data_IF_359072922779
#
_entry.id   IF_359072922779
#
_cell.length_a   1.000
_cell.length_b   1.000
_cell.length_c   1.000
_cell.angle_alpha   90.00
_cell.angle_beta   90.00
_cell.angle_gamma   90.00
#
_symmetry.space_group_name_H-M   'P 1'
#
loop_
_entity.id
_entity.type
_entity.pdbx_description
1 polymer ?
#
# COMPACT_ATOMS: atom_id res chain seq x y z
N UNK A 1 15.74 8.09 -8.78
CA UNK A 1 16.30 6.89 -7.84
C UNK A 1 16.18 5.93 -9.50
N UNK A 2 17.58 5.41 -9.09
CA UNK A 2 17.75 3.78 -9.82
C UNK A 2 16.74 2.99 -9.41
N UNK A 3 15.36 2.82 -9.21
CA UNK A 3 14.57 1.42 -9.18
C UNK A 3 14.42 0.46 -10.50
N UNK A 4 14.43 -0.70 -10.37
CA UNK A 4 14.25 -1.99 -11.39
C UNK A 4 13.06 -2.86 -10.68
N UNK A 5 11.74 -3.18 -11.11
CA UNK A 5 10.94 -4.07 -10.63
C UNK A 5 11.64 -5.27 -11.71
N UNK A 6 11.16 -6.40 -11.00
CA UNK A 6 11.23 -7.92 -11.69
C UNK A 6 9.94 -8.55 -11.64
N UNK A 7 9.17 -9.07 -12.35
CA UNK A 7 8.35 -9.85 -12.83
C UNK A 7 8.63 -11.14 -13.58
N UNK A 8 9.14 -12.02 -13.66
CA UNK A 8 9.33 -13.03 -14.69
C UNK A 8 8.25 -13.77 -14.70
N UNK A 9 8.26 -14.32 -15.69
CA UNK A 9 7.16 -15.14 -16.58
C UNK A 9 7.15 -16.61 -15.85
N UNK A 10 7.94 -17.16 -14.84
CA UNK A 10 8.29 -18.27 -14.27
C UNK A 10 7.34 -18.13 -12.90
N UNK A 11 6.19 -17.17 -12.93
CA UNK A 11 6.08 -16.82 -11.56
C UNK A 11 4.58 -16.30 -11.27
N UNK A 12 3.80 -16.71 -11.42
CA UNK A 12 1.82 -15.83 -11.35
C UNK A 12 2.64 -13.99 -11.64
N UNK A 13 1.17 -13.78 -12.59
CA UNK A 13 1.18 -12.42 -12.88
C UNK A 13 0.75 -11.46 -12.03
N UNK A 14 1.33 -11.17 -11.12
CA UNK A 14 1.23 -10.19 -10.52
C UNK A 14 0.61 -8.93 -10.34
N UNK A 15 1.01 -8.45 -11.67
CA UNK A 15 0.38 -6.76 -12.17
C UNK A 15 -0.96 -6.80 -12.01
N UNK A 16 -1.83 -7.65 -12.47
CA UNK A 16 -3.47 -7.78 -12.50
C UNK A 16 -3.67 -7.13 -10.66
N UNK A 17 -3.08 -7.72 -9.49
CA UNK A 17 -3.21 -7.14 -8.46
C UNK A 17 -2.89 -6.30 -8.12
N UNK A 18 -1.80 -4.99 -9.13
CA UNK A 18 -0.88 -3.72 -8.63
C UNK A 18 0.06 -3.88 -7.39
N UNK A 19 0.67 -5.57 -7.78
CA UNK A 19 2.14 -5.51 -7.40
C UNK A 19 3.40 -6.24 -8.16
N UNK A 20 4.77 -5.50 -8.00
CA UNK A 20 5.77 -6.32 -8.93
C UNK A 20 6.35 -8.01 -7.62
N UNK A 21 7.06 -9.01 -8.31
CA UNK A 21 7.31 -9.74 -7.76
C UNK A 21 8.45 -9.74 -6.90
N UNK A 22 9.30 -8.47 -7.43
CA UNK A 22 10.54 -8.44 -6.34
C UNK A 22 11.02 -6.52 -6.95
N UNK A 23 11.29 -5.94 -6.04
CA UNK A 23 12.12 -4.40 -6.18
C UNK A 23 13.72 -4.58 -6.26
N UNK A 24 14.77 -3.82 -6.77
CA UNK A 24 15.82 -3.65 -6.57
C UNK A 24 16.01 -2.20 -6.44
N UNK A 25 16.14 -1.95 -5.30
CA UNK A 25 16.93 0.05 -5.41
C UNK A 25 18.39 -0.20 -4.71
N UNK A 26 18.71 1.34 -4.89
CA UNK A 26 20.00 0.96 -5.06
C UNK A 26 20.69 2.33 -4.04
N UNK A 27 19.92 3.41 -4.26
CA UNK A 27 20.35 4.63 -3.64
C UNK A 27 19.30 5.53 -3.00
N UNK A 28 19.21 6.25 -1.59
CA UNK A 28 17.66 7.23 -1.49
C UNK A 28 17.76 6.94 0.13
N UNK A 29 17.12 8.06 0.74
CA UNK A 29 16.70 8.17 1.68
C UNK A 29 15.86 7.53 2.08
N UNK A 30 16.18 6.35 3.26
CA UNK A 30 14.71 5.41 3.94
C UNK A 30 13.80 6.11 4.97
N UNK A 31 12.74 6.30 4.21
CA UNK A 31 11.63 6.12 4.99
C UNK A 31 10.83 4.92 5.67
N UNK A 32 10.52 4.97 6.98
CA UNK A 32 9.92 3.92 7.32
C UNK A 32 8.43 4.67 7.99
N UNK A 33 7.03 4.14 7.35
CA UNK A 33 6.04 5.00 7.80
C UNK A 33 5.06 3.82 8.81
N UNK A 34 4.43 4.20 9.65
CA UNK A 34 3.47 3.32 10.42
C UNK A 34 2.35 3.08 10.00
N UNK A 35 1.65 1.54 9.96
CA UNK A 35 0.79 1.31 9.26
C UNK A 35 -0.40 2.17 8.96
N UNK A 36 -0.94 2.87 7.85
CA UNK A 36 -2.21 3.79 7.41
C UNK A 36 -3.40 2.73 7.59
N UNK A 37 -4.61 3.51 8.25
CA UNK A 37 -5.79 2.88 8.06
C UNK A 37 -6.96 3.72 7.70
N UNK A 38 -8.19 3.62 7.02
CA UNK A 38 -8.83 4.69 6.35
C UNK A 38 -9.71 5.72 7.71
N UNK A 39 -8.91 6.35 8.28
CA UNK A 39 -9.33 7.46 9.29
C UNK A 39 -8.72 8.93 8.23
N UNK A 40 -9.62 9.56 8.91
CA UNK A 40 -9.34 11.30 8.67
C UNK A 40 -8.13 12.07 9.07
N UNK A 41 -8.09 13.67 8.95
CA UNK A 41 -7.54 14.26 9.84
C UNK A 41 -8.32 14.80 11.08
N UNK A 42 -9.89 14.29 11.35
CA UNK A 42 -10.54 14.93 12.46
C UNK A 42 -10.58 13.77 13.24
N UNK A 43 -9.82 12.40 12.81
CA UNK A 43 -9.89 11.01 13.69
C UNK A 43 -11.03 10.32 12.90
N UNK A 44 -11.72 10.69 12.55
CA UNK A 44 -12.72 9.56 11.74
C UNK A 44 -13.19 8.61 10.76
N UNK A 45 -13.23 6.99 11.09
CA UNK A 45 -13.32 6.30 10.06
C UNK A 45 -14.00 6.88 8.75
N UNK A 46 -13.78 6.89 7.35
CA UNK A 46 -14.12 7.55 6.21
C UNK A 46 -15.34 6.35 5.86
N UNK A 47 -15.77 5.16 6.73
CA UNK A 47 -16.95 4.81 6.08
C UNK A 47 -16.53 3.16 6.14
N UNK A 48 -17.47 2.33 6.24
CA UNK A 48 -18.00 1.43 6.75
C UNK A 48 -17.21 0.30 5.50
N UNK A 49 -16.85 0.44 4.17
CA UNK A 49 -16.22 -0.49 3.09
C UNK A 49 -15.06 -0.67 3.47
N UNK A 50 -14.56 -1.73 2.60
CA UNK A 50 -13.04 -1.78 2.36
C UNK A 50 -12.60 -0.81 1.26
N UNK A 51 -13.16 -0.26 0.22
CA UNK A 51 -12.84 0.70 -0.75
C UNK A 51 -12.63 1.94 -0.37
N UNK A 52 -13.91 2.63 0.31
CA UNK A 52 -12.94 3.98 0.69
C UNK A 52 -12.19 4.21 1.99
N UNK A 53 -11.60 2.76 2.77
CA UNK A 53 -10.67 2.57 4.06
C UNK A 53 -9.52 2.38 3.19
N UNK A 54 -9.70 1.26 1.83
CA UNK A 54 -8.17 1.43 1.25
C UNK A 54 -7.35 2.59 0.83
N UNK A 55 -8.44 3.29 -0.15
CA UNK A 55 -8.18 4.98 -0.35
C UNK A 55 -7.73 5.72 0.14
N UNK A 56 -8.43 5.51 1.20
CA UNK A 56 -8.07 6.73 2.31
C UNK A 56 -6.47 6.45 3.00
N UNK A 57 -6.70 5.11 3.65
CA UNK A 57 -5.21 4.62 3.49
C UNK A 57 -3.77 4.81 3.00
N UNK A 58 -4.47 4.50 1.47
CA UNK A 58 -3.36 4.96 0.65
C UNK A 58 -3.03 7.08 0.26
N UNK A 59 -4.35 7.42 0.43
CA UNK A 59 -4.30 8.91 0.35
C UNK A 59 -3.33 9.36 1.78
N UNK A 60 -3.37 8.34 2.63
CA UNK A 60 -2.63 9.21 4.20
C UNK A 60 -0.83 8.76 4.03
N UNK A 61 -0.43 7.52 3.44
CA UNK A 61 0.51 7.13 2.57
C UNK A 61 1.35 8.63 1.79
N UNK A 62 0.35 8.94 0.70
CA UNK A 62 0.43 10.48 0.01
C UNK A 62 0.91 11.38 0.41
N UNK A 63 0.31 11.52 1.46
CA UNK A 63 0.37 12.33 2.57
C UNK A 63 1.76 13.04 3.31
N UNK A 64 1.93 11.77 3.98
CA UNK A 64 2.96 11.56 4.77
C UNK A 64 4.56 11.08 3.68
N UNK A 65 4.16 10.67 2.54
CA UNK A 65 5.60 11.28 1.96
C UNK A 65 5.65 12.13 1.04
N UNK A 66 4.31 12.98 0.86
CA UNK A 66 4.88 14.52 0.58
C UNK A 66 5.66 15.56 1.60
N UNK A 67 5.09 15.14 2.83
CA UNK A 67 5.64 15.83 3.89
C UNK A 67 6.70 15.72 3.58
N UNK A 68 7.31 14.22 3.52
CA UNK A 68 8.86 14.32 3.88
C UNK A 68 9.30 14.35 2.17
N UNK A 69 8.95 14.96 1.39
CA UNK A 69 9.08 15.77 0.19
C UNK A 69 9.64 14.08 -1.22
N UNK A 70 8.64 13.76 -0.59
CA UNK A 70 8.54 11.89 -1.46
C UNK A 70 6.96 12.40 -2.00
N UNK A 71 6.91 10.62 -2.77
CA UNK A 71 5.78 10.59 -3.30
C UNK A 71 5.53 8.86 -3.86
N UNK A 72 4.30 8.76 -4.24
CA UNK A 72 3.60 6.77 -4.44
C UNK A 72 4.75 6.17 -5.34
N UNK A 73 5.70 6.65 -6.01
CA UNK A 73 6.92 6.61 -6.41
C UNK A 73 8.09 5.77 -5.99
N UNK A 74 8.42 6.38 -4.45
CA UNK A 74 9.07 6.26 -3.61
C UNK A 74 8.75 4.79 -3.14
N UNK A 75 7.49 4.68 -2.62
CA UNK A 75 7.01 3.19 -2.27
C UNK A 75 7.85 1.96 -2.68
N UNK A 76 8.80 1.44 -1.61
CA UNK A 76 9.62 0.18 -2.07
C UNK A 76 8.94 -1.29 -1.76
N UNK A 77 8.29 -0.90 -0.50
CA UNK A 77 7.04 -2.24 0.11
C UNK A 77 5.92 -1.62 0.62
N UNK A 78 4.85 -2.75 0.15
CA UNK A 78 3.82 -2.29 0.95
C UNK A 78 3.13 -3.64 1.71
N UNK A 79 2.46 -3.44 2.99
CA UNK A 79 2.06 -4.44 3.87
C UNK A 79 1.13 -4.30 4.21
N UNK A 80 0.09 -5.31 3.70
CA UNK A 80 -1.61 -5.21 3.62
C UNK A 80 -2.18 -6.52 4.91
N UNK A 81 -3.06 -5.58 5.58
CA UNK A 81 -3.13 -6.42 6.94
C UNK A 81 -4.92 -6.54 6.46
N UNK A 82 -5.76 -7.20 6.09
CA UNK A 82 -6.90 -7.00 5.78
C UNK A 82 -7.93 -7.69 7.27
N UNK A 83 -8.88 -7.14 7.71
CA UNK A 83 -9.85 -7.93 8.57
C UNK A 83 -10.45 -9.11 7.72
N UNK A 84 -10.18 -10.23 8.39
CA UNK A 84 -10.79 -11.71 8.13
C UNK A 84 -12.55 -11.45 7.55
N UNK A 85 -13.16 -10.60 7.82
CA UNK A 85 -14.26 -9.79 7.97
C UNK A 85 -14.48 -9.26 6.40
N UNK A 86 -13.38 -8.80 5.66
CA UNK A 86 -13.38 -8.48 4.58
C UNK A 86 -12.48 -9.30 3.44
N UNK A 87 -11.88 -10.53 3.77
CA UNK A 87 -11.07 -11.49 3.58
C UNK A 87 -11.33 -11.73 1.58
N UNK A 88 -12.66 -11.65 1.07
CA UNK A 88 -13.31 -11.74 -0.22
C UNK A 88 -13.13 -10.75 -1.09
N UNK A 89 -13.23 -9.54 -0.33
CA UNK A 89 -13.06 -8.25 -1.05
C UNK A 89 -11.36 -7.42 -1.98
N UNK A 90 -10.69 -8.34 -2.17
CA UNK A 90 -9.78 -8.65 -2.72
C UNK A 90 -9.76 -7.34 -4.09
N UNK A 91 -11.26 -7.48 -4.65
CA UNK A 91 -10.86 -6.69 -6.07
C UNK A 91 -10.92 -5.25 -6.03
N UNK A 92 -11.46 -4.47 -5.19
CA UNK A 92 -11.39 -2.88 -4.22
C UNK A 92 -10.05 -2.75 -4.48
N UNK A 93 -9.28 -3.15 -3.36
CA UNK A 93 -7.83 -3.22 -2.90
C UNK A 93 -7.17 -3.14 -4.11
N UNK A 94 -7.47 -4.53 -5.12
CA UNK A 94 -6.45 -4.70 -6.12
C UNK A 94 -6.71 -3.57 -7.07
N UNK A 95 -7.79 -2.96 -7.39
CA UNK A 95 -7.97 -1.39 -8.28
C UNK A 95 -7.48 -0.29 -7.74
N UNK A 96 -7.68 -0.18 -6.39
CA UNK A 96 -7.05 0.95 -6.10
C UNK A 96 -5.38 1.15 -6.01
N UNK A 97 -4.76 -0.31 -5.48
CA UNK A 97 -3.18 -0.55 -5.98
C UNK A 97 -3.24 -0.07 -7.57
N UNK A 98 -3.75 -0.94 -8.51
CA UNK A 98 -3.23 -0.22 -9.68
C UNK A 98 -3.57 0.60 -10.28
N UNK A 99 -4.64 1.62 -9.58
CA UNK A 99 -4.55 3.38 -9.70
C UNK A 99 -3.77 3.77 -9.18
N UNK A 100 -2.99 3.76 -7.92
CA UNK A 100 -1.95 4.41 -7.67
C UNK A 100 -0.49 4.01 -7.65
N UNK A 101 -0.70 2.95 -8.40
CA UNK A 101 0.53 2.51 -8.50
C UNK A 101 0.97 1.61 -10.07
N UNK A 102 0.47 2.71 -11.27
CA UNK A 102 0.33 2.16 -12.74
C UNK A 102 1.24 2.01 -13.33
N UNK A 103 2.45 2.46 -12.89
CA UNK A 103 3.88 1.87 -13.68
C UNK A 103 4.87 1.02 -12.60
N UNK A 104 5.45 -0.06 -12.64
CA UNK A 104 6.53 -0.74 -11.62
C UNK A 104 6.15 -0.97 -10.27
N UNK A 105 4.75 -1.31 -10.08
CA UNK A 105 4.42 -1.26 -8.39
C UNK A 105 5.53 -1.67 -7.72
N UNK A 106 4.88 -1.42 -6.31
CA UNK A 106 6.10 -2.04 -5.32
C UNK A 106 6.00 -3.50 -4.95
N UNK A 107 7.01 -3.78 -4.93
CA UNK A 107 6.13 -5.46 -3.98
C UNK A 107 4.90 -5.43 -3.04
N UNK A 108 4.35 -6.31 -2.37
CA UNK A 108 3.22 -6.33 -1.44
C UNK A 108 3.48 -7.74 -0.51
N UNK A 109 2.81 -7.61 0.26
CA UNK A 109 2.21 -8.86 1.41
C UNK A 109 0.80 -8.85 1.68
N UNK A 110 -0.12 -9.62 1.56
CA UNK A 110 -1.53 -9.78 2.12
C UNK A 110 -1.56 -10.73 2.95
N UNK A 111 -2.22 -10.00 3.92
CA UNK A 111 -1.97 -10.61 5.04
C UNK A 111 -3.69 -10.95 5.70
N UNK A 112 -3.97 -12.04 6.24
CA UNK A 112 -5.70 -12.02 6.55
C UNK A 112 -5.20 -12.39 8.21
N UNK A 113 -5.51 -10.94 8.83
CA UNK A 113 -5.80 -10.93 10.21
C UNK A 113 -6.91 -11.02 10.91
N UNK A 114 -7.05 -11.24 12.29
CA UNK A 114 -8.56 -11.35 13.63
C UNK A 114 -8.86 -10.13 13.45
N UNK A 115 -8.59 -9.13 13.36
CA UNK A 115 -8.77 -7.20 13.31
C UNK A 115 -8.18 -6.79 13.45
N UNK A 116 -7.97 -5.27 14.04
CA UNK A 116 -7.17 -4.57 13.60
C UNK A 116 -7.47 -3.47 15.34
N UNK A 117 -6.86 -2.45 15.18
CA UNK A 117 -6.81 -1.61 16.98
C UNK A 117 -8.34 -0.93 17.01
N UNK A 118 -9.26 -0.77 15.53
CA UNK A 118 -10.55 -0.64 16.09
C UNK A 118 -11.03 -1.67 15.37
N UNK A 119 -12.26 -1.57 15.82
CA UNK A 119 -13.11 -2.75 15.06
C UNK A 119 -13.85 -2.74 13.61
N UNK A 120 -13.65 -1.43 13.47
CA UNK A 120 -14.72 -0.95 11.93
C UNK A 120 -13.56 -0.76 11.38
N UNK A 121 -11.94 -1.12 11.52
CA UNK A 121 -11.45 -1.14 10.70
C UNK A 121 -11.10 -2.20 9.66
N UNK A 122 -10.79 -2.46 8.38
CA UNK A 122 -11.12 -3.27 7.67
C UNK A 122 -9.92 -3.35 7.03
N UNK A 123 -9.09 -2.49 6.93
CA UNK A 123 -7.50 -2.58 6.68
C UNK A 123 -6.73 -1.76 6.68
N UNK A 124 -5.09 -2.00 6.92
CA UNK A 124 -4.07 -1.20 7.44
C UNK A 124 -3.11 -1.33 6.44
N UNK A 125 -2.47 -0.37 6.16
CA UNK A 125 -1.27 -0.70 4.76
C UNK A 125 0.26 0.41 5.88
N UNK A 126 0.62 -0.83 5.72
CA UNK A 126 2.23 -0.47 5.98
C UNK A 126 3.07 0.06 4.86
N UNK A 127 3.90 1.31 4.48
CA UNK A 127 4.77 1.29 3.84
C UNK A 127 5.98 1.54 4.07
N UNK A 128 7.19 0.89 3.43
CA UNK A 128 8.17 1.55 3.48
C UNK A 128 8.42 2.29 2.46
N UNK A 129 9.19 3.17 2.01
CA UNK A 129 9.85 4.19 1.33
C UNK A 129 11.52 4.46 1.03
N UNK A 130 11.71 4.97 -0.43
CA UNK A 130 13.28 5.57 -0.45
C UNK A 130 13.41 7.03 -1.33
N UNK A 131 13.53 7.95 -0.22
CA UNK A 131 13.17 9.39 -1.55
C UNK A 131 14.71 9.40 -1.70
N UNK A 132 14.85 9.85 -3.54
CA UNK A 132 15.72 10.68 -3.41
C UNK A 132 16.51 11.70 -2.59
N UNK A 133 17.93 11.23 -2.67
CA UNK A 133 19.04 12.72 -2.03
C UNK A 133 19.54 13.89 -3.01
#
# INVERSE_FOLDING_TARGET
MNRRVYNPPTVFNSLQYGFSQAIEVRDGRRILLSGQVGVDVNENTVGPGITEQTEKALDNIESILAHANGNLSHVIMLRLYIVESARDQQEPIASALRNRFPNNPPPSSWIIVSGLSLPEWLIEIEAEALIPV
#
